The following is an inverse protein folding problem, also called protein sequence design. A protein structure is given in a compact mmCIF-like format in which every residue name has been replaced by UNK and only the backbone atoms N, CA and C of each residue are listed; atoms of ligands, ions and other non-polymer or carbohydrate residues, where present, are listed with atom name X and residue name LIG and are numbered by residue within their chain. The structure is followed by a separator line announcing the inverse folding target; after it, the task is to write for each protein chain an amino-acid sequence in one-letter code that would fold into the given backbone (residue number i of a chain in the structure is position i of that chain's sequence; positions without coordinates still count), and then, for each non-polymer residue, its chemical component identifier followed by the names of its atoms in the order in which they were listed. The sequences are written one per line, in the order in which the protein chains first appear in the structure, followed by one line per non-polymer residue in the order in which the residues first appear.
data_IF_637287467023
#
_entry.id   IF_637287467023
#
_cell.length_a   1.000
_cell.length_b   1.000
_cell.length_c   1.000
_cell.angle_alpha   90.00
_cell.angle_beta   90.00
_cell.angle_gamma   90.00
#
_symmetry.space_group_name_H-M   'P 1'
#
loop_
_entity.id
_entity.type
_entity.pdbx_description
1 polymer ?
#
# COMPACT_ATOMS: atom_id res chain seq x y z
N UNK A 1 -4.68 64.47 -47.08
CA UNK A 1 -3.97 62.79 -47.48
C UNK A 1 -4.80 61.88 -47.07
N UNK A 2 -4.54 60.84 -48.17
CA UNK A 2 -5.65 59.46 -48.68
C UNK A 2 -5.79 58.97 -47.38
N UNK A 3 -6.80 58.36 -47.62
CA UNK A 3 -6.88 57.48 -47.00
C UNK A 3 -6.48 55.98 -48.18
N UNK A 4 -6.34 54.80 -47.44
CA UNK A 4 -7.64 53.54 -46.92
C UNK A 4 -7.13 52.59 -46.73
N UNK A 5 -8.23 51.70 -46.20
CA UNK A 5 -8.25 50.06 -46.59
C UNK A 5 -7.92 49.23 -44.91
N UNK A 6 -8.61 49.17 -44.42
CA UNK A 6 -8.75 48.07 -43.63
C UNK A 6 -8.85 46.46 -44.68
N UNK A 7 -7.88 45.44 -44.44
CA UNK A 7 -7.67 44.82 -44.96
C UNK A 7 -7.84 42.86 -43.99
N UNK A 8 -8.20 42.42 -44.53
CA UNK A 8 -8.43 41.22 -43.37
C UNK A 8 -6.78 40.07 -43.33
N UNK A 9 -7.13 39.83 -42.04
CA UNK A 9 -5.94 38.25 -42.10
C UNK A 9 -6.78 37.41 -41.84
N UNK A 10 -6.56 36.30 -42.55
CA UNK A 10 -6.82 35.09 -42.84
C UNK A 10 -6.03 34.42 -42.29
N UNK A 11 -6.37 33.66 -41.27
CA UNK A 11 -5.16 32.05 -41.83
C UNK A 11 -5.09 31.32 -40.18
N UNK A 12 -5.25 30.58 -39.30
CA UNK A 12 -5.23 29.19 -39.15
C UNK A 12 -5.19 28.84 -37.52
N UNK A 13 -5.28 27.60 -36.82
CA UNK A 13 -5.90 26.52 -37.48
C UNK A 13 -7.28 26.15 -37.01
N UNK A 14 -7.49 25.03 -37.70
CA UNK A 14 -8.44 24.07 -37.27
C UNK A 14 -8.27 23.25 -36.10
N UNK A 15 -9.05 23.61 -35.37
CA UNK A 15 -8.96 22.90 -33.84
C UNK A 15 -9.23 21.58 -34.78
N UNK A 16 -8.55 20.90 -34.82
CA UNK A 16 -8.42 19.18 -34.68
C UNK A 16 -9.21 18.32 -33.62
N UNK A 17 -10.37 18.31 -34.09
CA UNK A 17 -11.19 17.30 -33.09
C UNK A 17 -10.32 15.89 -32.95
N UNK A 18 -9.12 15.95 -32.27
CA UNK A 18 -9.19 14.61 -31.78
C UNK A 18 -10.17 13.52 -31.59
N UNK A 19 -10.74 12.42 -32.40
CA UNK A 19 -11.78 11.11 -31.77
C UNK A 19 -11.19 10.70 -30.50
N UNK A 20 -12.15 10.91 -29.63
CA UNK A 20 -11.83 10.07 -28.26
C UNK A 20 -12.25 9.00 -28.60
N UNK A 21 -11.20 8.07 -28.76
CA UNK A 21 -11.40 6.60 -29.05
C UNK A 21 -11.50 6.14 -27.68
N UNK A 22 -13.49 5.58 -27.55
CA UNK A 22 -13.50 4.86 -26.72
C UNK A 22 -12.49 4.05 -26.53
N UNK A 23 -11.90 4.30 -25.38
CA UNK A 23 -11.65 3.29 -24.62
C UNK A 23 -12.27 2.62 -23.55
N UNK A 24 -13.31 1.85 -23.67
CA UNK A 24 -13.96 0.87 -23.43
C UNK A 24 -13.12 -0.02 -23.14
N UNK A 25 -12.18 0.28 -22.14
CA UNK A 25 -11.25 -1.20 -20.98
C UNK A 25 -12.46 -2.30 -21.44
N UNK A 26 -12.07 -3.08 -21.87
CA UNK A 26 -12.57 -4.62 -21.64
C UNK A 26 -12.42 -5.02 -20.14
N UNK A 27 -13.75 -4.83 -19.58
CA UNK A 27 -13.89 -5.37 -18.56
C UNK A 27 -14.11 -7.08 -18.40
N UNK A 28 -12.75 -7.58 -19.23
CA UNK A 28 -13.29 -8.87 -18.97
C UNK A 28 -13.92 -9.54 -17.53
N UNK A 29 -14.93 -9.99 -17.71
CA UNK A 29 -15.53 -10.53 -16.23
C UNK A 29 -14.58 -11.36 -15.41
N UNK A 30 -14.64 -11.15 -14.41
CA UNK A 30 -13.72 -12.18 -13.12
C UNK A 30 -14.51 -13.85 -13.71
N UNK A 31 -14.04 -14.07 -14.79
CA UNK A 31 -14.33 -15.51 -14.48
C UNK A 31 -13.65 -15.99 -13.91
N UNK A 32 -14.20 -16.84 -12.78
CA UNK A 32 -13.73 -18.01 -11.73
C UNK A 32 -12.19 -18.25 -12.16
N UNK A 33 -11.40 -17.70 -11.34
CA UNK A 33 -10.18 -17.87 -11.42
C UNK A 33 -10.22 -19.48 -10.94
N UNK A 34 -10.05 -20.57 -11.20
CA UNK A 34 -9.88 -21.65 -10.64
C UNK A 34 -8.97 -21.92 -9.60
N UNK A 35 -9.20 -22.43 -8.44
CA UNK A 35 -7.77 -22.06 -7.01
C UNK A 35 -7.07 -22.55 -7.77
N UNK A 36 -6.09 -22.12 -8.17
CA UNK A 36 -4.70 -22.86 -8.27
C UNK A 36 -4.21 -23.84 -7.49
N UNK A 37 -4.25 -25.27 -7.53
CA UNK A 37 -4.09 -26.43 -6.74
C UNK A 37 -2.95 -26.26 -6.28
N UNK A 38 -2.88 -25.77 -5.07
CA UNK A 38 -1.46 -25.22 -4.66
C UNK A 38 -1.24 -26.35 -3.80
N UNK A 39 -0.19 -27.08 -4.65
CA UNK A 39 0.28 -28.46 -3.96
C UNK A 39 1.14 -28.16 -2.64
N UNK A 40 0.58 -28.64 -1.64
CA UNK A 40 1.41 -28.62 -0.14
C UNK A 40 2.61 -29.07 -0.51
N UNK A 41 3.43 -28.05 -0.81
CA UNK A 41 5.05 -28.42 -0.36
C UNK A 41 4.91 -29.25 0.70
N UNK A 42 5.53 -30.47 1.08
CA UNK A 42 5.29 -30.88 2.72
C UNK A 42 6.77 -29.82 3.48
N UNK A 43 6.72 -29.10 4.16
CA UNK A 43 7.61 -28.08 4.48
C UNK A 43 8.45 -29.08 5.23
N UNK A 44 8.07 -30.33 5.54
CA UNK A 44 8.43 -31.15 7.02
C UNK A 44 9.55 -32.36 5.99
N UNK A 45 9.59 -32.13 4.86
CA UNK A 45 9.87 -33.26 3.88
C UNK A 45 11.62 -32.21 3.28
N UNK A 46 11.71 -30.94 3.92
CA UNK A 46 13.16 -30.11 3.95
C UNK A 46 14.00 -30.65 4.83
N UNK A 47 15.16 -30.34 4.42
CA UNK A 47 16.76 -30.12 5.56
C UNK A 47 16.33 -29.17 6.24
N UNK A 48 16.49 -29.24 7.24
CA UNK A 48 16.71 -28.22 8.72
C UNK A 48 16.93 -26.68 8.26
N UNK A 49 17.96 -26.82 7.23
CA UNK A 49 18.12 -25.55 6.76
C UNK A 49 17.66 -24.88 6.00
N UNK A 50 16.97 -25.51 5.21
CA UNK A 50 15.96 -25.23 3.81
C UNK A 50 14.17 -25.08 4.98
N UNK A 51 14.25 -26.06 5.94
CA UNK A 51 12.72 -25.47 6.87
C UNK A 51 13.52 -24.34 7.77
N UNK A 52 14.00 -23.73 8.22
CA UNK A 52 14.36 -22.06 9.09
C UNK A 52 14.18 -21.40 7.70
N UNK A 53 15.03 -21.38 6.69
CA UNK A 53 14.86 -20.66 5.69
C UNK A 53 13.32 -20.39 5.07
N UNK A 54 12.99 -21.47 4.47
CA UNK A 54 11.25 -21.03 4.36
C UNK A 54 10.39 -20.40 5.66
N UNK A 55 10.92 -20.69 6.93
CA UNK A 55 9.37 -20.43 8.02
C UNK A 55 10.30 -18.68 8.49
N UNK A 56 11.51 -19.10 7.72
CA UNK A 56 12.03 -17.44 8.10
C UNK A 56 11.46 -16.14 7.13
N UNK A 57 11.27 -16.74 5.93
CA UNK A 57 10.45 -15.73 4.97
C UNK A 57 9.12 -15.78 5.62
N UNK A 58 8.69 -16.70 5.85
CA UNK A 58 7.32 -16.40 5.76
C UNK A 58 7.09 -15.79 7.09
N UNK A 59 7.70 -15.93 8.56
CA UNK A 59 7.66 -15.19 9.36
C UNK A 59 7.69 -13.96 8.90
N UNK A 60 8.74 -13.32 8.43
CA UNK A 60 8.98 -11.95 8.19
C UNK A 60 7.73 -11.04 7.20
N UNK A 61 7.33 -12.53 6.19
CA UNK A 61 6.17 -11.37 5.60
C UNK A 61 4.57 -11.86 6.60
N UNK A 62 4.72 -12.48 7.18
CA UNK A 62 3.55 -12.39 8.19
C UNK A 62 3.65 -11.64 9.13
N UNK A 63 4.78 -11.14 9.49
CA UNK A 63 4.94 -10.22 10.54
C UNK A 63 5.13 -8.77 9.69
N UNK A 64 5.01 -8.38 8.37
CA UNK A 64 4.99 -7.22 7.24
C UNK A 64 3.46 -6.90 7.45
N UNK A 65 3.16 -7.96 6.88
CA UNK A 65 1.42 -7.57 6.41
C UNK A 65 0.64 -7.69 8.30
N UNK A 66 0.66 -8.23 9.41
CA UNK A 66 0.43 -8.03 10.87
C UNK A 66 0.46 -6.41 11.46
N UNK A 67 1.87 -5.92 11.15
CA UNK A 67 2.50 -4.65 11.29
C UNK A 67 1.59 -3.32 10.71
N UNK A 68 1.37 -4.05 9.25
CA UNK A 68 0.59 -3.52 8.21
C UNK A 68 -1.04 -2.88 8.81
N UNK A 69 -1.47 -3.96 9.48
CA UNK A 69 -3.08 -4.25 10.14
C UNK A 69 -2.57 -3.31 11.03
N UNK A 70 -1.96 -3.75 12.12
CA UNK A 70 -2.03 -3.59 13.70
C UNK A 70 -1.87 -1.79 13.41
N UNK A 71 -1.13 -1.13 12.49
CA UNK A 71 -1.25 0.59 12.43
C UNK A 71 -1.74 1.28 11.93
N UNK A 72 -2.39 0.15 10.75
CA UNK A 72 -4.51 0.78 10.26
C UNK A 72 -5.30 1.13 11.46
N UNK A 73 -5.35 0.28 12.11
CA UNK A 73 -6.07 0.03 13.38
C UNK A 73 -5.91 0.54 14.51
N UNK A 74 -5.16 1.40 14.85
CA UNK A 74 -4.36 1.77 15.65
C UNK A 74 -5.09 3.85 14.99
N UNK A 75 -4.49 4.04 13.63
CA UNK A 75 -4.67 4.93 12.89
C UNK A 75 -6.70 5.16 13.18
N UNK A 76 -7.14 4.00 12.80
CA UNK A 76 -8.46 3.90 12.69
C UNK A 76 -8.91 4.71 14.12
N UNK A 77 -8.80 3.74 14.97
CA UNK A 77 -9.21 4.17 16.58
C UNK A 77 -8.61 4.97 17.42
N UNK A 78 -7.67 6.20 16.81
CA UNK A 78 -7.05 6.81 17.64
C UNK A 78 -7.77 8.16 16.48
N UNK A 79 -7.89 8.36 15.37
CA UNK A 79 -8.72 8.92 14.79
C UNK A 79 -7.80 10.22 14.17
N UNK A 80 -6.46 9.67 14.56
CA UNK A 80 -5.29 10.81 13.69
C UNK A 80 -4.59 10.44 12.29
N UNK A 81 -4.71 11.64 11.98
CA UNK A 81 -4.13 11.22 10.46
C UNK A 81 -2.49 11.01 10.54
N UNK A 82 -2.04 9.93 9.90
CA UNK A 82 -0.30 9.56 9.31
C UNK A 82 0.35 11.02 9.33
N UNK A 83 0.13 11.99 9.40
CA UNK A 83 0.94 13.43 9.88
C UNK A 83 1.21 13.38 10.86
N UNK A 84 -0.16 13.61 11.69
CA UNK A 84 -0.24 13.84 12.97
C UNK A 84 0.84 12.94 13.86
N UNK A 85 0.42 11.32 13.87
CA UNK A 85 1.61 10.47 14.02
C UNK A 85 2.84 10.75 14.14
N UNK A 86 2.99 10.72 12.63
CA UNK A 86 4.67 11.00 12.68
C UNK A 86 5.16 12.51 13.41
N UNK A 87 4.67 13.40 13.58
CA UNK A 87 4.59 14.59 14.26
C UNK A 87 5.20 14.71 16.05
N UNK A 88 4.02 13.77 16.52
CA UNK A 88 3.83 13.01 17.86
C UNK A 88 4.83 12.43 18.13
N UNK A 89 5.18 10.84 17.27
CA UNK A 89 5.75 10.00 17.33
C UNK A 89 7.26 10.10 17.15
N UNK A 90 7.61 11.00 16.19
CA UNK A 90 8.82 11.49 16.15
C UNK A 90 9.30 10.54 14.33
N UNK A 91 8.99 9.84 13.91
CA UNK A 91 8.91 9.19 12.60
C UNK A 91 8.46 9.66 11.43
N UNK A 92 8.97 9.41 10.58
CA UNK A 92 9.29 10.11 9.22
C UNK A 92 7.87 9.02 8.50
N UNK A 93 6.59 10.19 8.24
CA UNK A 93 5.83 9.56 7.04
C UNK A 93 5.86 8.54 6.25
N UNK A 94 7.02 8.29 5.45
CA UNK A 94 7.12 7.38 4.31
C UNK A 94 7.37 6.05 5.14
N UNK A 95 8.07 6.19 6.68
CA UNK A 95 8.32 4.82 7.31
C UNK A 95 6.90 4.36 7.57
N UNK A 96 6.47 5.47 7.99
CA UNK A 96 4.80 5.37 8.38
C UNK A 96 3.90 4.58 7.35
N UNK A 97 4.17 4.95 6.32
CA UNK A 97 3.46 4.52 5.00
C UNK A 97 3.94 3.41 4.29
N UNK A 98 5.11 3.17 4.27
CA UNK A 98 5.24 1.81 4.43
C UNK A 98 5.76 0.30 5.45
N UNK A 99 5.12 1.11 6.63
CA UNK A 99 4.56 -0.05 7.68
C UNK A 99 3.34 -0.39 6.98
N UNK A 100 2.46 0.77 7.03
CA UNK A 100 0.52 0.66 6.43
C UNK A 100 0.32 0.02 5.18
N UNK A 101 1.48 0.21 4.27
CA UNK A 101 1.39 -0.78 3.21
C UNK A 101 2.11 -1.82 3.14
N UNK A 102 2.51 -2.28 4.06
CA UNK A 102 3.14 -3.83 4.09
C UNK A 102 4.60 -4.01 3.25
N UNK A 103 5.50 -2.86 2.62
CA UNK A 103 6.24 -2.68 1.84
C UNK A 103 8.00 -2.77 2.47
N UNK A 104 7.65 -3.32 3.99
CA UNK A 104 8.98 -3.47 4.93
C UNK A 104 9.06 -5.07 4.12
N UNK A 105 10.56 -5.42 3.78
CA UNK A 105 11.46 -7.00 4.32
C UNK A 105 10.82 -7.95 5.10
N UNK A 106 10.38 -6.52 6.26
CA UNK A 106 10.19 -7.87 7.52
C UNK A 106 8.75 -6.36 8.49
N UNK A 107 8.38 -7.14 8.93
CA UNK A 107 7.22 -6.30 10.01
C UNK A 107 7.84 -5.17 11.27
N UNK A 108 7.70 -4.19 11.66
CA UNK A 108 7.64 -3.22 12.25
C UNK A 108 8.08 -4.04 13.96
N UNK A 109 9.48 -3.62 14.29
CA UNK A 109 9.81 -4.02 15.68
C UNK A 109 8.84 -4.10 16.86
N UNK A 110 8.64 -4.47 18.07
CA UNK A 110 7.36 -4.51 18.92
C UNK A 110 7.65 -2.65 19.20
N UNK A 111 8.68 -2.55 19.56
CA UNK A 111 9.22 -0.93 20.21
C UNK A 111 8.90 -0.35 19.58
N UNK A 112 8.63 -0.11 18.00
CA UNK A 112 7.95 1.09 17.25
C UNK A 112 6.31 0.67 17.29
N UNK A 113 5.86 -0.56 17.50
CA UNK A 113 4.20 -0.68 17.74
C UNK A 113 4.31 0.01 19.38
N UNK A 114 4.75 -0.12 20.10
CA UNK A 114 4.44 0.89 21.30
C UNK A 114 4.64 2.27 21.26
N UNK A 115 5.40 2.66 20.62
CA UNK A 115 6.04 4.14 20.53
C UNK A 115 4.87 4.66 19.74
N UNK A 116 3.94 4.27 18.38
CA UNK A 116 3.04 4.54 17.83
C UNK A 116 2.13 4.52 18.66
N UNK A 117 1.46 3.65 19.49
CA UNK A 117 0.35 3.41 20.11
C UNK A 117 0.32 4.49 21.40
N UNK A 118 1.39 4.80 21.80
CA UNK A 118 1.73 6.00 23.26
C UNK A 118 1.86 7.16 22.40
N UNK A 119 1.98 7.77 21.29
CA UNK A 119 1.88 8.65 20.43
C UNK A 119 -0.37 8.77 20.17
N UNK A 120 -0.16 7.42 19.72
CA UNK A 120 -1.81 7.63 19.51
C UNK A 120 -2.70 8.02 20.91
N UNK A 121 -2.03 7.76 21.70
CA UNK A 121 -3.52 7.41 23.58
C UNK A 121 -3.68 6.29 23.84
N UNK A 122 -3.30 5.04 22.33
CA UNK A 122 -3.85 3.71 22.50
C UNK A 122 -2.66 2.53 23.83
N UNK A 123 -3.48 1.87 24.42
CA UNK A 123 -3.24 0.68 25.11
C UNK A 123 -2.82 -0.70 24.27
N UNK A 124 -1.72 -1.05 24.35
CA UNK A 124 -1.72 -2.21 22.78
C UNK A 124 -1.17 -3.48 24.13
N UNK A 125 -2.22 -4.54 24.02
CA UNK A 125 -1.87 -6.09 24.41
C UNK A 125 -1.82 -6.76 23.82
N UNK A 126 -0.79 -7.55 24.16
CA UNK A 126 -0.15 -9.15 23.35
C UNK A 126 -0.76 -10.29 24.84
N UNK A 127 -1.67 -11.43 24.34
CA UNK A 127 -2.08 -12.63 24.14
C UNK A 127 -1.61 -13.72 23.86
N UNK A 128 -1.18 -14.91 24.71
CA UNK A 128 -1.14 -15.86 23.95
C UNK A 128 -2.07 -16.82 24.42
N UNK A 129 -2.95 -17.74 23.47
CA UNK A 129 -3.90 -18.72 23.92
C UNK A 129 -4.14 -20.04 23.43
N UNK A 130 -4.51 -21.08 24.41
CA UNK A 130 -4.05 -22.18 24.16
C UNK A 130 -5.04 -22.52 23.15
N UNK A 131 -4.81 -23.58 21.79
CA UNK A 131 -5.71 -23.93 20.95
C UNK A 131 -5.47 -25.35 21.83
#
# INVERSE_FOLDING_TARGET
MSAPEASPREAGPKAGASPRKDRRRNWTSPEQQEPADLKRHAVDDLSQDARKAVLSMAGKEIASQLGSRILLEMLAESGKSMRAVAKESGFDVSVLSNIANGRRASGPDLWTLVALAESMGLDLHLSFTRQ
#
